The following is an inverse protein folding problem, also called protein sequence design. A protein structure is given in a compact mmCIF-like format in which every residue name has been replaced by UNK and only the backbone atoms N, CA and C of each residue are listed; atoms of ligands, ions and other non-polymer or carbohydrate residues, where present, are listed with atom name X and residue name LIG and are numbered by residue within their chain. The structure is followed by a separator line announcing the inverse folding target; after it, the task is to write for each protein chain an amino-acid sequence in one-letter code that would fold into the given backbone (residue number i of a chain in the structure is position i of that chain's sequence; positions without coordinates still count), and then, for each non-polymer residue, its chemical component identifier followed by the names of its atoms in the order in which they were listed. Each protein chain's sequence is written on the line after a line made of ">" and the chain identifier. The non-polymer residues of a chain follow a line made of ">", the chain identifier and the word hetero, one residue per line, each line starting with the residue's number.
data_IF_167572483333
#
_entry.id   IF_167572483333
#
_cell.length_a   1.000
_cell.length_b   1.000
_cell.length_c   1.000
_cell.angle_alpha   90.00
_cell.angle_beta   90.00
_cell.angle_gamma   90.00
#
_symmetry.space_group_name_H-M   'P 1'
#
loop_
_entity.id
_entity.type
_entity.pdbx_description
1 polymer ?
#
# COMPACT_ATOMS: atom_id res chain seq x y z
N UNK A 1 -19.72 -2.09 36.95
CA UNK A 1 -19.43 -1.94 36.23
C UNK A 1 -17.87 -0.86 35.77
N UNK A 2 -16.75 -1.38 36.03
CA UNK A 2 -15.94 -0.23 36.27
C UNK A 2 -16.06 0.55 34.96
N UNK A 3 -15.40 2.14 35.08
CA UNK A 3 -15.54 2.70 33.51
C UNK A 3 -14.10 2.38 32.73
N UNK A 4 -14.79 1.90 31.42
CA UNK A 4 -13.27 1.42 30.99
C UNK A 4 -12.31 2.74 30.69
N UNK A 5 -11.14 2.37 31.24
CA UNK A 5 -10.51 4.11 31.07
C UNK A 5 -10.57 4.86 29.34
N UNK A 6 -10.90 5.71 29.38
CA UNK A 6 -10.78 6.50 28.31
C UNK A 6 -9.80 6.11 26.96
N UNK A 7 -8.86 6.68 28.02
CA UNK A 7 -7.32 6.86 27.07
C UNK A 7 -6.96 5.09 26.34
N UNK A 8 -7.28 3.93 27.64
CA UNK A 8 -7.39 2.48 26.86
C UNK A 8 -7.73 2.41 25.37
N UNK A 9 -9.03 2.48 25.80
CA UNK A 9 -10.09 2.71 24.11
C UNK A 9 -9.62 3.65 23.21
N UNK A 10 -9.38 4.48 23.69
CA UNK A 10 -8.41 5.64 22.08
C UNK A 10 -7.34 4.88 21.68
N UNK A 11 -6.75 4.64 22.70
CA UNK A 11 -5.34 3.81 21.69
C UNK A 11 -5.66 2.79 21.11
N UNK A 12 -7.02 1.69 21.74
CA UNK A 12 -7.01 0.50 20.87
C UNK A 12 -7.42 0.99 19.68
N UNK A 13 -8.55 1.81 19.36
CA UNK A 13 -9.53 2.13 17.97
C UNK A 13 -8.36 3.37 17.43
N UNK A 14 -7.13 3.75 17.62
CA UNK A 14 -6.77 4.84 17.09
C UNK A 14 -5.30 3.82 16.15
N UNK A 15 -5.00 2.72 16.98
CA UNK A 15 -3.70 1.66 16.45
C UNK A 15 -5.16 0.56 15.58
N UNK A 16 -6.14 0.32 16.11
CA UNK A 16 -6.48 -0.42 15.07
C UNK A 16 -6.99 0.09 13.57
N UNK A 17 -7.90 0.88 13.54
CA UNK A 17 -8.43 1.71 12.83
C UNK A 17 -7.62 2.65 11.98
N UNK A 18 -6.39 3.24 12.40
CA UNK A 18 -5.40 4.45 12.03
C UNK A 18 -4.00 3.67 11.71
N UNK A 19 -4.10 2.53 12.17
CA UNK A 19 -2.67 2.50 11.72
C UNK A 19 -2.88 0.52 11.06
N UNK A 20 -3.71 -0.17 11.73
CA UNK A 20 -4.14 -1.42 10.76
C UNK A 20 -4.58 -1.69 9.64
N UNK A 21 -5.47 -1.28 9.96
CA UNK A 21 -6.85 -0.84 8.69
C UNK A 21 -6.07 0.12 7.62
N UNK A 22 -5.60 0.99 7.83
CA UNK A 22 -4.73 1.85 6.99
C UNK A 22 -3.85 1.32 5.88
N UNK A 23 -2.75 0.55 6.98
CA UNK A 23 -2.11 -0.28 6.04
C UNK A 23 -2.15 -1.24 5.38
N UNK A 24 -3.63 -2.11 6.23
CA UNK A 24 -4.03 -3.11 5.19
C UNK A 24 -4.74 -2.75 3.74
N UNK A 25 -5.33 -1.52 3.86
CA UNK A 25 -6.06 -1.06 2.53
C UNK A 25 -4.87 -0.78 1.39
N UNK A 26 -3.65 0.09 1.97
CA UNK A 26 -2.55 -0.13 1.20
C UNK A 26 -2.14 -0.98 0.78
N UNK A 27 -1.79 -2.22 1.61
CA UNK A 27 -0.88 -3.29 0.91
C UNK A 27 -1.86 -4.10 0.04
N UNK A 28 -3.41 -4.23 0.08
CA UNK A 28 -4.57 -4.88 -1.15
C UNK A 28 -4.27 -3.91 -1.91
N UNK A 29 -4.34 -2.35 -1.91
CA UNK A 29 -4.42 -1.88 -3.31
C UNK A 29 -3.16 -1.92 -4.23
N UNK A 30 -2.28 -2.28 -3.33
CA UNK A 30 -0.41 -2.13 -4.37
C UNK A 30 -0.76 -3.72 -4.78
N UNK A 31 -1.27 -4.56 -4.19
CA UNK A 31 -1.15 -5.72 -4.47
C UNK A 31 -2.24 -6.50 -5.47
N UNK A 32 -2.94 -5.37 -5.87
CA UNK A 32 -4.13 -5.23 -7.04
C UNK A 32 -3.48 -5.26 -8.05
N UNK A 33 -3.67 -5.57 -9.49
CA UNK A 33 -3.21 -5.70 -10.66
C UNK A 33 -3.52 -4.21 -11.32
N UNK A 34 -5.29 -4.33 -11.01
CA UNK A 34 -5.52 -2.85 -11.50
C UNK A 34 -5.43 -1.62 -10.98
N UNK A 35 -5.28 -1.89 -9.63
CA UNK A 35 -5.73 -0.59 -8.67
C UNK A 35 -3.94 0.12 -7.92
N UNK A 36 -2.94 -1.30 -8.62
CA UNK A 36 -1.30 -0.89 -7.97
C UNK A 36 -0.96 0.19 -8.72
N UNK A 37 -0.90 1.58 -8.20
CA UNK A 37 0.02 2.73 -9.01
C UNK A 37 1.41 2.70 -9.06
N UNK A 38 1.78 1.61 -8.28
CA UNK A 38 3.40 1.53 -7.98
C UNK A 38 3.58 0.84 -8.92
N UNK A 39 2.96 -0.43 -10.04
CA UNK A 39 2.93 -1.18 -11.06
C UNK A 39 2.53 -0.36 -11.93
N UNK A 40 2.43 1.27 -12.58
CA UNK A 40 1.95 1.46 -14.01
C UNK A 40 3.23 0.69 -14.78
N UNK A 41 3.20 0.31 -15.98
CA UNK A 41 3.56 -0.57 -16.45
C UNK A 41 4.41 0.88 -17.39
N UNK A 42 4.89 1.65 -16.95
CA UNK A 42 6.03 2.68 -17.42
C UNK A 42 6.81 2.24 -16.84
N UNK A 43 7.14 1.91 -15.65
CA UNK A 43 8.67 1.43 -15.03
C UNK A 43 8.95 0.15 -15.67
N UNK A 44 7.97 -0.93 -15.96
CA UNK A 44 8.27 -2.09 -16.79
C UNK A 44 8.84 -1.53 -18.53
N UNK A 45 7.90 -0.51 -19.28
CA UNK A 45 7.99 -0.21 -20.60
C UNK A 45 9.11 0.76 -20.40
N UNK A 46 9.47 1.59 -19.33
CA UNK A 46 11.46 2.09 -19.60
C UNK A 46 12.29 1.07 -19.65
N UNK A 47 12.08 0.13 -18.33
CA UNK A 47 13.02 -0.55 -18.60
C UNK A 47 13.46 -1.53 -19.97
N UNK A 48 12.60 -1.72 -20.64
CA UNK A 48 12.04 -2.71 -21.64
C UNK A 48 12.10 -1.54 -22.92
N UNK A 49 12.33 -0.32 -23.05
CA UNK A 49 12.53 0.48 -23.81
C UNK A 49 14.49 1.02 -23.71
N UNK A 50 14.93 0.96 -22.32
CA UNK A 50 16.51 0.91 -22.19
C UNK A 50 16.74 -0.51 -22.21
N UNK A 51 16.40 -1.76 -22.05
CA UNK A 51 16.77 -2.78 -22.79
C UNK A 51 16.84 -2.86 -24.48
N UNK A 52 15.71 -2.50 -24.96
CA UNK A 52 15.96 -2.13 -26.31
C UNK A 52 17.22 -1.28 -27.03
N UNK A 53 17.25 -0.33 -26.14
CA UNK A 53 18.08 0.80 -26.94
C UNK A 53 19.28 0.20 -27.02
N UNK A 54 19.63 -0.84 -26.06
CA UNK A 54 21.26 -1.36 -25.54
C UNK A 54 21.44 -2.24 -26.35
N UNK A 55 20.38 -3.33 -26.52
CA UNK A 55 20.54 -4.61 -27.71
C UNK A 55 20.32 -4.10 -28.96
N UNK A 56 19.62 -3.06 -29.44
CA UNK A 56 19.49 -2.96 -30.86
C UNK A 56 18.40 -3.51 -31.04
N UNK A 57 17.32 -4.08 -30.54
CA UNK A 57 16.07 -4.68 -31.24
C UNK A 57 15.05 -4.18 -30.45
#
# INVERSE_FOLDING_TARGET
>A
MQPRSPVRTNIVIFTILGFVVALLIHFIVLSSPKYNWLSNAESGALLLSTVRMLFGV
#
